data_IF_780715969101
#
_entry.id   IF_780715969101
#
_cell.length_a   1.000
_cell.length_b   1.000
_cell.length_c   1.000
_cell.angle_alpha   90.00
_cell.angle_beta   90.00
_cell.angle_gamma   90.00
#
_symmetry.space_group_name_H-M   'P 1'
#
loop_
_entity.id
_entity.type
_entity.pdbx_description
1 polymer ?
#
# COMPACT_ATOMS: atom_id res chain seq x y z
N UNK A 1 7.29 7.41 3.43
CA UNK A 1 6.62 7.14 4.46
C UNK A 1 5.89 5.32 2.93
N UNK A 2 5.98 4.39 3.90
CA UNK A 2 5.70 3.03 3.40
C UNK A 2 4.35 2.92 3.83
N UNK A 3 3.37 1.92 2.74
CA UNK A 3 1.64 1.85 3.18
C UNK A 3 1.69 1.20 4.60
N UNK A 4 2.76 0.48 5.12
CA UNK A 4 2.77 -0.60 6.42
C UNK A 4 2.46 0.25 7.70
N UNK A 5 2.87 2.08 7.44
CA UNK A 5 2.87 2.78 8.69
C UNK A 5 1.97 4.17 8.27
N UNK A 6 1.18 3.80 7.39
CA UNK A 6 -0.03 4.98 7.04
C UNK A 6 -0.92 4.87 8.31
N UNK A 7 -1.03 5.72 8.54
CA UNK A 7 -2.62 6.30 9.50
C UNK A 7 -3.73 5.68 8.51
N UNK A 8 -4.87 4.84 9.68
CA UNK A 8 -6.20 4.26 8.71
C UNK A 8 -6.87 5.71 8.68
N UNK A 9 -7.45 5.36 7.52
CA UNK A 9 -8.82 6.24 6.89
C UNK A 9 -7.67 7.60 6.56
N UNK A 10 -6.85 7.77 5.69
CA UNK A 10 -6.16 9.31 5.32
C UNK A 10 -6.22 8.31 3.66
N UNK A 11 -6.08 9.66 2.90
CA UNK A 11 -5.71 9.26 1.30
C UNK A 11 -4.05 9.67 1.03
N UNK A 12 -3.38 8.44 0.38
CA UNK A 12 -2.36 8.87 0.24
C UNK A 12 -1.95 8.03 -1.51
N UNK A 13 -1.17 8.89 -1.70
CA UNK A 13 -0.94 8.20 -3.44
C UNK A 13 0.62 7.30 -3.66
N UNK A 14 0.05 6.30 -4.51
CA UNK A 14 1.63 5.29 -4.96
C UNK A 14 2.39 6.30 -5.12
N UNK A 15 4.29 6.46 -4.83
CA UNK A 15 5.07 6.85 -4.80
C UNK A 15 5.76 5.75 -6.24
N UNK A 16 6.03 4.49 -5.64
CA UNK A 16 6.31 3.31 -6.57
C UNK A 16 6.31 2.14 -5.52
N UNK A 17 6.60 0.77 -5.96
CA UNK A 17 6.74 -0.61 -5.34
C UNK A 17 8.12 -1.19 -5.13
N UNK A 18 8.67 -0.67 -4.38
CA UNK A 18 9.90 -1.19 -4.17
C UNK A 18 10.43 -2.80 -4.12
N UNK A 19 11.35 -3.12 -4.42
CA UNK A 19 11.60 -4.70 -4.57
C UNK A 19 12.05 -5.22 -3.48
N UNK A 20 11.66 -6.40 -3.23
CA UNK A 20 11.92 -7.47 -1.89
C UNK A 20 12.67 -7.91 -2.14
N UNK A 21 14.37 -8.17 -1.63
CA UNK A 21 15.11 -8.94 -1.39
C UNK A 21 14.53 -10.63 -1.13
N UNK A 22 13.86 -10.80 -0.30
CA UNK A 22 13.75 -11.97 0.44
C UNK A 22 12.48 -12.46 -0.67
N UNK A 23 11.93 -11.93 -1.73
CA UNK A 23 10.32 -11.79 -2.18
C UNK A 23 10.54 -11.41 -3.92
N UNK A 24 11.38 -11.93 -4.71
CA UNK A 24 11.72 -11.16 -6.41
C UNK A 24 10.50 -10.95 -6.72
N UNK A 25 9.11 -11.98 -6.63
CA UNK A 25 8.12 -11.25 -7.45
C UNK A 25 7.20 -10.66 -7.07
N UNK A 26 7.16 -10.29 -5.26
CA UNK A 26 6.64 -9.21 -5.04
C UNK A 26 5.93 -8.32 -5.35
N UNK A 27 7.39 -7.17 -5.73
CA UNK A 27 6.49 -6.12 -6.46
C UNK A 27 5.99 -5.72 -7.68
N UNK A 28 6.32 -6.88 -8.61
CA UNK A 28 5.48 -7.44 -9.71
C UNK A 28 3.92 -7.52 -9.55
N UNK A 29 4.05 -8.36 -7.77
CA UNK A 29 2.74 -8.95 -7.82
C UNK A 29 1.72 -7.80 -7.46
N UNK A 30 2.19 -6.93 -6.42
CA UNK A 30 1.94 -5.87 -5.85
C UNK A 30 1.11 -4.69 -7.48
N UNK A 31 2.22 -4.46 -8.14
CA UNK A 31 1.94 -3.70 -9.39
C UNK A 31 0.80 -4.34 -10.30
N UNK A 32 0.70 -5.53 -10.29
CA UNK A 32 -0.62 -6.15 -11.18
C UNK A 32 -2.17 -5.87 -10.17
N UNK A 33 -1.96 -5.97 -8.76
CA UNK A 33 -2.73 -5.31 -8.02
C UNK A 33 -3.47 -3.94 -8.49
N UNK A 34 -2.48 -3.25 -8.58
CA UNK A 34 -2.92 -1.57 -8.79
C UNK A 34 -2.36 -1.09 -8.83
N UNK A 35 -1.19 -1.20 -7.15
CA UNK A 35 -0.13 -0.05 -6.77
C UNK A 35 0.96 0.39 -7.89
N UNK A 36 0.17 0.98 -8.53
CA UNK A 36 1.14 2.02 -9.67
C UNK A 36 1.02 3.47 -9.19
N UNK A 37 2.59 3.88 -9.43
CA UNK A 37 2.39 5.36 -9.61
C UNK A 37 1.54 6.17 -9.36
N UNK A 38 1.17 6.89 -8.90
CA UNK A 38 -0.33 8.30 -9.00
C UNK A 38 -1.37 7.48 -8.31
N UNK A 39 -1.30 6.48 -7.99
CA UNK A 39 -2.93 5.59 -7.83
C UNK A 39 -3.35 5.90 -6.16
N UNK A 40 -4.43 6.72 -5.83
CA UNK A 40 -4.77 6.45 -4.70
C UNK A 40 -4.85 5.60 -3.80
N UNK A 41 -4.22 5.30 -2.63
CA UNK A 41 -4.27 4.42 -1.76
C UNK A 41 -4.85 4.69 -0.28
N UNK A 42 -5.22 3.80 0.44
CA UNK A 42 -5.35 4.25 1.94
C UNK A 42 -5.51 2.77 2.87
N UNK A 43 -5.17 3.20 4.41
CA UNK A 43 -5.28 1.86 5.06
C UNK A 43 -6.89 2.04 5.41
N UNK A 44 -7.77 0.69 5.11
CA UNK A 44 -8.84 0.52 5.82
C UNK A 44 -9.64 0.35 7.01
N UNK A 45 -8.68 -1.11 7.08
CA UNK A 45 -8.37 -1.77 8.36
C UNK A 45 -7.25 -2.42 8.74
N UNK A 46 -6.94 -2.45 10.16
CA UNK A 46 -5.96 -3.91 10.19
C UNK A 46 -6.97 -4.85 10.90
N UNK A 47 -6.06 -6.29 11.25
CA UNK A 47 -6.64 -7.14 11.66
C UNK A 47 -6.28 -7.17 13.57
N UNK A 48 -7.21 -7.38 14.18
CA UNK A 48 -6.56 -7.32 15.63
C UNK A 48 -6.70 -9.05 15.82
N UNK A 49 -5.15 -9.15 16.96
CA UNK A 49 -4.62 -8.13 17.59
C UNK A 49 -3.32 -7.69 17.01
N UNK A 50 -2.81 -8.32 16.27
CA UNK A 50 -1.66 -8.02 15.38
C UNK A 50 -1.42 -7.16 14.50
N UNK A 51 -2.62 -6.68 13.64
CA UNK A 51 -2.33 -5.42 12.67
C UNK A 51 -2.34 -6.46 11.37
N UNK A 52 -2.12 -7.86 11.17
CA UNK A 52 -1.78 -8.03 10.20
C UNK A 52 -2.83 -8.91 10.27
N UNK A 53 -3.48 -9.09 8.78
CA UNK A 53 -2.94 -8.91 8.03
C UNK A 53 -3.88 -7.28 8.08
N UNK A 54 -3.53 -6.13 6.57
CA UNK A 54 -4.29 -5.24 6.92
C UNK A 54 -4.76 -4.87 5.63
N UNK A 55 -6.26 -4.48 5.95
CA UNK A 55 -7.36 -4.33 4.71
C UNK A 55 -6.96 -2.39 4.08
N UNK A 56 -6.87 -2.81 2.52
CA UNK A 56 -6.11 -1.81 1.78
C UNK A 56 -7.07 -0.98 0.68
N UNK A 57 -6.99 -0.01 0.42
CA UNK A 57 -7.99 0.26 -0.42
C UNK A 57 -7.06 0.81 -2.12
N UNK A 58 -6.91 0.32 -3.03
CA UNK A 58 -6.78 0.80 -3.85
C UNK A 58 -7.34 1.16 -5.15
N UNK A 59 -6.99 2.26 -5.64
CA UNK A 59 -8.06 2.66 -6.73
C UNK A 59 -9.07 2.24 -6.18
N UNK A 60 -10.24 1.69 -7.30
CA UNK A 60 -11.55 1.15 -6.86
C UNK A 60 -11.36 -0.37 -6.45
N UNK A 61 -10.41 -0.60 -5.97
CA UNK A 61 -9.93 -2.17 -5.38
C UNK A 61 -9.91 -2.38 -4.00
N UNK A 62 -10.43 -3.40 -3.40
CA UNK A 62 -9.71 -3.44 -2.21
C UNK A 62 -8.93 -4.68 -2.26
N UNK A 63 -8.19 -4.75 -1.17
CA UNK A 63 -7.33 -6.48 -0.84
C UNK A 63 -6.94 -6.25 0.59
N UNK A 64 -6.39 -7.57 0.95
CA UNK A 64 -6.12 -7.83 2.36
C UNK A 64 -4.63 -8.02 1.89
N UNK A 65 -3.62 -7.17 2.21
CA UNK A 65 -2.38 -7.30 2.57
C UNK A 65 -1.80 -7.64 3.69
N UNK A 66 -0.52 -8.62 3.20
CA UNK A 66 0.31 -8.65 4.52
C UNK A 66 1.28 -7.53 5.20
N UNK A 67 1.48 -7.26 5.97
CA UNK A 67 2.46 -5.91 6.53
C UNK A 67 3.49 -5.94 5.53
N UNK A 68 4.42 -7.20 5.56
CA UNK A 68 5.60 -7.85 4.71
C UNK A 68 5.17 -6.83 3.04
N UNK A 69 4.06 -7.10 2.51
CA UNK A 69 3.84 -6.90 1.11
C UNK A 69 3.16 -4.89 1.41
N UNK A 70 2.89 -4.61 2.39
CA UNK A 70 2.47 -3.14 2.31
C UNK A 70 3.62 -2.35 2.64
N UNK A 71 4.92 -2.93 3.29
CA UNK A 71 6.03 -2.24 3.81
C UNK A 71 6.85 -1.84 1.75
N UNK A 72 6.34 -2.64 1.11
CA UNK A 72 7.30 -2.17 -0.35
C UNK A 72 6.22 -1.43 -0.93
N UNK A 73 5.51 -0.97 -0.53
CA UNK A 73 4.45 0.12 -1.08
C UNK A 73 5.44 1.50 -0.95
N UNK A 74 5.68 2.43 -1.79
CA UNK A 74 6.04 4.21 -0.73
C UNK A 74 5.47 4.78 -1.17
N UNK A 75 4.88 5.64 -0.35
CA UNK A 75 3.86 6.59 -0.53
C UNK A 75 4.11 7.76 -0.40
N UNK A 76 3.37 8.36 -1.47
CA UNK A 76 3.64 10.22 -1.48
C UNK A 76 1.81 10.70 -0.83
N UNK A 77 2.56 12.16 -0.67
CA UNK A 77 1.13 13.18 -0.64
C UNK A 77 0.44 13.09 -1.35
N UNK A 78 -1.03 12.87 -0.83
CA UNK A 78 -1.99 13.14 -2.09
C UNK A 78 -2.53 14.33 -2.66
N UNK A 79 -1.77 14.89 -1.94
CA UNK A 79 -1.71 16.90 -1.61
C UNK A 79 -1.44 17.04 -3.07
N UNK A 80 -1.97 17.92 -3.78
CA UNK A 80 -1.82 18.54 -5.44
C UNK A 80 -1.27 19.95 -5.07
N UNK A 81 -0.01 20.38 -5.34
CA UNK A 81 0.19 21.53 -5.24
C UNK A 81 -0.71 22.29 -6.63
N UNK A 82 -1.77 23.21 -5.99
CA UNK A 82 -2.26 23.43 -7.74
C UNK A 82 -1.01 24.75 -8.38
#
# INVERSE_FOLDING_TARGET
>A
MQLDAAPMATAWRVARVNEDPNQAERARQLEELGFLPGEKVSVMSRAWPGGDPMVVRVGLSTFALRVAEARCVQLQSDVQDA
#
